data_IF_006116546949
#
_entry.id   IF_006116546949
#
_cell.length_a   1.000
_cell.length_b   1.000
_cell.length_c   1.000
_cell.angle_alpha   90.00
_cell.angle_beta   90.00
_cell.angle_gamma   90.00
#
_symmetry.space_group_name_H-M   'P 1'
#
loop_
_entity.id
_entity.type
_entity.pdbx_description
1 polymer ?
#
# COMPACT_ATOMS: atom_id res chain seq x y z
N UNK A 1 10.87 38.85 9.91
CA UNK A 1 11.25 38.78 8.58
C UNK A 1 10.03 37.86 7.61
N UNK A 2 9.95 37.91 6.35
CA UNK A 2 8.31 38.83 5.63
C UNK A 2 8.48 37.74 4.65
N UNK A 3 9.02 37.47 4.49
CA UNK A 3 9.06 36.07 3.03
C UNK A 3 9.43 34.70 2.81
N UNK A 4 8.25 33.86 2.20
CA UNK A 4 8.80 32.39 2.42
C UNK A 4 8.85 32.30 1.02
N UNK A 5 9.64 33.09 -0.14
CA UNK A 5 9.46 33.06 -1.66
C UNK A 5 10.75 31.85 -2.30
N UNK A 6 10.64 30.97 -3.13
CA UNK A 6 11.07 30.41 -3.80
C UNK A 6 11.30 30.52 -5.24
N UNK A 7 12.71 30.42 -5.65
CA UNK A 7 12.97 30.71 -6.81
C UNK A 7 12.12 29.89 -8.33
N UNK A 8 11.63 30.44 -9.59
CA UNK A 8 11.01 29.87 -10.32
C UNK A 8 11.77 28.49 -10.97
N UNK A 9 12.44 28.56 -10.35
CA UNK A 9 13.41 27.01 -11.35
C UNK A 9 13.03 26.12 -10.10
N UNK A 10 12.83 26.34 -8.96
CA UNK A 10 12.26 25.41 -7.98
C UNK A 10 10.52 25.33 -8.23
N UNK A 11 9.88 26.06 -8.98
CA UNK A 11 8.29 25.84 -8.99
C UNK A 11 8.20 24.96 -10.06
N UNK A 12 8.93 24.85 -11.41
CA UNK A 12 8.64 24.12 -12.06
C UNK A 12 8.71 22.69 -11.43
N UNK A 13 8.05 21.74 -12.52
CA UNK A 13 7.18 20.51 -11.90
C UNK A 13 7.69 20.15 -13.75
N UNK A 14 7.89 18.48 -13.79
CA UNK A 14 7.55 17.54 -15.05
C UNK A 14 6.86 16.66 -14.52
N UNK A 15 5.69 16.44 -14.62
CA UNK A 15 5.04 15.41 -15.15
C UNK A 15 5.44 14.12 -16.42
N UNK A 16 5.97 13.02 -15.56
CA UNK A 16 5.74 11.94 -16.73
C UNK A 16 5.19 10.45 -16.29
N UNK A 17 4.09 10.55 -17.09
CA UNK A 17 3.07 9.33 -16.94
C UNK A 17 3.79 8.23 -17.38
N UNK A 18 4.04 6.72 -16.14
CA UNK A 18 3.91 5.67 -16.34
C UNK A 18 2.69 5.08 -16.23
N UNK A 19 2.71 3.79 -17.55
CA UNK A 19 1.57 2.75 -17.22
C UNK A 19 1.97 1.98 -16.30
N UNK A 20 0.45 2.03 -15.93
CA UNK A 20 0.51 0.94 -14.25
C UNK A 20 0.61 -0.64 -14.78
N UNK A 21 -0.19 -0.82 -15.66
CA UNK A 21 -0.25 -1.98 -16.43
C UNK A 21 -0.25 -2.34 -18.12
N UNK A 22 0.89 -2.66 -18.69
CA UNK A 22 2.00 -3.17 -19.55
C UNK A 22 0.60 -3.68 -20.75
N UNK A 23 -0.11 -5.03 -19.90
CA UNK A 23 -1.42 -5.92 -20.82
C UNK A 23 -2.45 -4.94 -20.90
N UNK A 24 -2.68 -3.71 -20.07
CA UNK A 24 -3.83 -2.94 -20.59
C UNK A 24 -4.06 -2.21 -21.37
N UNK A 25 -5.22 -1.86 -21.94
CA UNK A 25 -5.29 -0.41 -23.37
C UNK A 25 -4.32 0.58 -22.62
N UNK A 26 -3.71 1.08 -24.10
CA UNK A 26 -3.00 1.94 -24.01
C UNK A 26 -3.35 3.22 -23.58
N UNK A 27 -4.70 3.06 -24.56
CA UNK A 27 -5.27 4.28 -24.46
C UNK A 27 -6.12 4.58 -23.38
N UNK A 28 -6.50 3.96 -22.12
CA UNK A 28 -6.87 4.65 -21.18
C UNK A 28 -5.95 5.15 -19.80
N UNK A 29 -6.95 6.27 -20.10
CA UNK A 29 -6.16 7.25 -18.77
C UNK A 29 -5.72 6.64 -17.50
N UNK A 30 -6.71 6.30 -16.85
CA UNK A 30 -6.56 5.66 -15.57
C UNK A 30 -5.32 4.37 -15.12
N UNK A 31 -4.80 3.98 -16.74
CA UNK A 31 -3.49 3.09 -16.90
C UNK A 31 -2.58 4.13 -16.45
N UNK A 32 -2.56 5.19 -16.66
CA UNK A 32 -1.73 6.25 -16.29
C UNK A 32 -1.56 6.34 -15.09
N UNK A 33 0.18 6.55 -14.41
CA UNK A 33 0.76 6.92 -13.20
C UNK A 33 1.32 8.21 -13.34
N UNK A 34 0.38 9.64 -13.23
CA UNK A 34 1.69 11.05 -13.51
C UNK A 34 3.48 10.52 -12.30
N UNK A 35 4.25 10.80 -12.81
CA UNK A 35 5.35 10.71 -11.49
C UNK A 35 5.60 12.35 -11.79
N UNK A 36 5.69 12.83 -10.72
CA UNK A 36 6.06 14.81 -10.48
C UNK A 36 7.69 14.46 -10.33
N UNK A 37 8.32 14.92 -11.35
CA UNK A 37 9.49 15.36 -11.32
C UNK A 37 10.35 16.30 -11.25
N UNK A 38 10.52 16.77 -10.21
CA UNK A 38 10.96 18.00 -9.35
C UNK A 38 12.75 18.52 -9.92
N UNK A 39 13.03 19.58 -9.54
CA UNK A 39 14.39 20.09 -10.10
C UNK A 39 15.35 18.98 -9.08
N UNK A 40 16.81 19.40 -9.06
CA UNK A 40 18.10 18.39 -8.26
C UNK A 40 17.58 19.27 -6.87
N UNK A 41 17.72 20.83 -7.43
CA UNK A 41 17.62 21.56 -6.07
C UNK A 41 16.52 21.64 -5.17
N UNK A 42 15.50 21.69 -5.81
CA UNK A 42 13.90 21.24 -5.52
C UNK A 42 13.77 20.12 -4.43
N UNK A 43 14.59 19.07 -4.65
CA UNK A 43 14.87 17.64 -3.79
C UNK A 43 15.21 17.78 -2.82
N UNK A 44 16.46 18.49 -2.98
CA UNK A 44 17.44 19.20 -1.28
C UNK A 44 16.66 19.76 -0.76
N UNK A 45 16.30 20.75 -0.93
CA UNK A 45 15.22 21.24 -0.16
C UNK A 45 14.19 20.61 0.21
N UNK A 46 13.83 19.80 -0.39
CA UNK A 46 12.46 18.62 0.53
C UNK A 46 12.68 18.18 1.19
N UNK A 47 14.29 17.68 1.15
CA UNK A 47 14.95 16.43 2.09
C UNK A 47 15.20 17.57 3.49
N UNK A 48 15.94 18.53 3.49
CA UNK A 48 15.92 19.81 4.81
C UNK A 48 14.35 19.90 5.21
N UNK A 49 13.77 20.10 4.36
CA UNK A 49 12.06 20.23 5.01
C UNK A 49 11.40 19.67 5.78
N UNK A 50 11.97 17.77 5.31
CA UNK A 50 11.45 16.74 5.99
C UNK A 50 11.86 16.21 6.96
N UNK A 51 13.32 16.68 7.45
CA UNK A 51 13.88 16.67 8.54
C UNK A 51 13.06 17.54 9.43
N UNK A 52 13.31 18.21 9.18
CA UNK A 52 12.55 19.59 10.22
C UNK A 52 10.97 19.56 10.46
N UNK A 53 10.30 18.84 9.32
CA UNK A 53 8.72 18.40 9.36
C UNK A 53 8.30 17.08 10.25
N UNK A 54 9.20 16.58 10.00
CA UNK A 54 9.13 15.08 10.64
C UNK A 54 8.77 14.91 12.72
N UNK A 55 9.62 16.28 12.57
CA UNK A 55 10.07 16.32 14.25
C UNK A 55 8.33 16.99 14.74
N UNK A 56 7.82 17.17 13.92
CA UNK A 56 6.63 17.31 14.63
C UNK A 56 5.34 16.37 14.04
N UNK A 57 5.62 15.52 13.42
CA UNK A 57 4.47 15.09 12.54
C UNK A 57 4.54 13.38 13.30
N UNK A 58 3.95 12.91 14.35
CA UNK A 58 4.11 11.62 14.19
C UNK A 58 2.78 10.49 13.91
N UNK A 59 3.25 9.72 12.83
CA UNK A 59 2.14 8.67 11.90
C UNK A 59 1.50 7.84 13.81
N UNK A 60 0.21 7.75 13.35
CA UNK A 60 -0.49 6.83 14.48
C UNK A 60 -0.24 5.30 13.44
N UNK A 61 -0.09 4.43 14.97
CA UNK A 61 0.17 3.09 15.39
C UNK A 61 -0.82 2.25 13.93
N UNK A 62 -1.96 3.10 13.76
CA UNK A 62 -2.50 2.07 12.32
C UNK A 62 -2.02 2.73 11.16
N UNK A 63 -0.93 3.20 11.09
CA UNK A 63 -0.86 3.69 9.61
C UNK A 63 0.73 2.78 9.98
N UNK A 64 0.49 2.01 8.56
CA UNK A 64 2.53 1.00 8.46
C UNK A 64 2.74 1.85 6.66
N UNK A 65 1.87 2.66 6.22
CA UNK A 65 2.49 3.34 4.82
C UNK A 65 3.63 4.33 5.22
N UNK A 66 4.91 3.99 4.23
CA UNK A 66 5.16 5.78 4.73
C UNK A 66 6.27 5.75 6.02
N UNK A 67 6.25 5.08 6.75
CA UNK A 67 6.62 4.42 8.43
C UNK A 67 7.79 4.34 8.27
N UNK A 68 8.62 4.48 8.92
CA UNK A 68 10.11 3.86 9.28
C UNK A 68 9.88 2.39 10.00
N UNK A 69 10.92 1.15 9.43
CA UNK A 69 10.67 -0.59 9.39
C UNK A 69 9.07 -0.83 9.53
N UNK A 70 8.43 -0.38 9.01
CA UNK A 70 6.73 -0.97 8.65
C UNK A 70 6.80 -1.50 7.62
N UNK A 71 6.61 -2.65 7.28
CA UNK A 71 6.69 -3.07 5.56
C UNK A 71 4.85 -3.51 4.94
N UNK A 72 5.06 -3.75 4.02
CA UNK A 72 3.41 -4.16 3.55
C UNK A 72 2.88 -5.95 4.40
N UNK A 73 3.99 -6.57 4.88
CA UNK A 73 4.30 -7.61 5.15
C UNK A 73 3.87 -7.72 6.19
N UNK A 74 4.18 -6.65 6.84
CA UNK A 74 3.51 -6.78 8.89
C UNK A 74 1.93 -5.99 8.72
N UNK A 75 1.83 -5.20 7.73
CA UNK A 75 0.27 -5.03 7.74
C UNK A 75 -0.49 -6.03 7.42
N UNK A 76 -0.39 -7.38 6.19
CA UNK A 76 -0.83 -8.05 6.25
C UNK A 76 -1.20 -9.27 7.14
N UNK A 77 0.10 -9.01 7.75
CA UNK A 77 0.30 -10.13 8.98
C UNK A 77 -1.24 -9.47 10.02
N UNK A 78 -0.79 -8.22 10.59
CA UNK A 78 -1.80 -7.51 11.63
C UNK A 78 -3.47 -8.71 10.84
N UNK A 79 -3.73 -8.53 10.10
CA UNK A 79 -4.89 -8.73 9.38
C UNK A 79 -5.06 -10.21 9.61
N UNK A 80 -4.27 -11.15 9.13
CA UNK A 80 -4.57 -12.86 9.05
C UNK A 80 -4.32 -12.44 10.70
N UNK A 81 -3.76 -12.43 11.71
CA UNK A 81 -3.62 -12.58 12.64
C UNK A 81 -4.99 -12.04 13.30
N UNK A 82 -5.21 -10.97 13.23
CA UNK A 82 -6.91 -10.88 13.76
C UNK A 82 -7.91 -11.57 13.72
N UNK A 83 -7.73 -11.83 12.18
CA UNK A 83 -9.01 -12.96 11.82
C UNK A 83 -8.74 -14.31 12.22
N UNK A 84 -7.17 -14.68 12.43
CA UNK A 84 -7.00 -15.95 12.92
C UNK A 84 -7.65 -16.42 14.45
N UNK A 85 -7.16 -14.76 15.45
CA UNK A 85 -7.85 -14.61 16.73
C UNK A 85 -9.61 -15.51 16.90
N UNK A 86 -9.66 -14.37 15.90
CA UNK A 86 -11.45 -14.24 16.01
C UNK A 86 -11.97 -15.58 15.38
N UNK A 87 -11.21 -16.37 14.81
CA UNK A 87 -11.60 -17.65 14.47
C UNK A 87 -11.46 -18.63 15.22
N UNK A 88 -10.45 -18.57 16.35
CA UNK A 88 -10.10 -19.48 17.22
C UNK A 88 -11.08 -19.09 18.43
N UNK A 89 -11.66 -18.29 18.18
CA UNK A 89 -12.96 -18.01 19.31
C UNK A 89 -14.13 -17.81 18.52
N UNK A 90 -14.03 -18.62 17.28
CA UNK A 90 -15.27 -18.97 16.38
C UNK A 90 -16.41 -17.71 15.99
N UNK A 91 -15.47 -16.89 16.39
CA UNK A 91 -16.34 -15.78 15.47
C UNK A 91 -16.23 -15.21 14.04
N UNK A 92 -17.22 -14.67 12.93
CA UNK A 92 -16.92 -14.13 11.92
C UNK A 92 -16.30 -13.09 11.90
N UNK A 93 -15.15 -12.74 10.95
CA UNK A 93 -14.69 -10.83 10.61
C UNK A 93 -15.20 -10.42 9.53
N UNK A 94 -15.93 -9.52 9.43
CA UNK A 94 -15.61 -8.67 7.70
C UNK A 94 -15.14 -7.52 7.61
N UNK A 95 -14.06 -8.15 6.88
CA UNK A 95 -13.39 -6.71 6.74
C UNK A 95 -13.62 -5.85 5.15
N UNK A 96 -13.53 -4.92 4.77
CA UNK A 96 -13.69 -3.85 3.69
C UNK A 96 -11.99 -3.39 3.50
N UNK A 97 -11.97 -3.47 2.33
CA UNK A 97 -10.75 -3.37 1.98
C UNK A 97 -11.54 -1.75 0.45
N UNK A 98 -10.68 -0.70 0.88
CA UNK A 98 -10.96 0.33 0.39
C UNK A 98 -9.86 0.99 -0.83
N UNK A 99 -10.64 1.18 -1.73
CA UNK A 99 -10.14 1.64 -2.75
C UNK A 99 -9.89 3.34 -2.67
N UNK A 100 -8.86 3.99 -2.68
CA UNK A 100 -9.19 5.76 -3.08
C UNK A 100 -8.78 6.09 -4.34
N UNK A 101 -9.46 6.17 -4.87
CA UNK A 101 -9.59 7.06 -6.44
C UNK A 101 -8.03 8.30 -6.02
N UNK A 102 -7.13 8.04 -6.74
CA UNK A 102 -6.43 9.59 -7.22
C UNK A 102 -5.92 9.78 -6.28
N UNK A 103 -6.02 9.57 -5.00
CA UNK A 103 -5.52 9.66 -3.63
C UNK A 103 -4.50 11.10 -3.25
N UNK A 104 -3.82 10.80 -4.10
CA UNK A 104 -1.94 11.62 -3.87
C UNK A 104 -2.44 13.15 -4.42
N UNK A 105 -3.80 13.31 -5.74
CA UNK A 105 -3.90 13.89 -6.05
C UNK A 105 -5.23 15.23 -5.82
N UNK A 106 -5.63 14.40 -5.13
CA UNK A 106 -7.23 15.56 -4.39
C UNK A 106 -6.69 15.80 -2.88
N UNK A 107 -5.95 15.71 -2.58
CA UNK A 107 -5.30 16.36 -0.99
C UNK A 107 -5.76 18.14 -1.31
N UNK A 108 -6.43 18.59 -0.38
CA UNK A 108 -7.16 20.20 -0.91
C UNK A 108 -5.91 20.86 0.26
N UNK A 109 -5.07 21.85 0.33
CA UNK A 109 -3.53 21.80 0.01
C UNK A 109 -4.01 22.81 1.63
N UNK A 110 -5.42 23.88 1.67
CA UNK A 110 -5.75 24.76 2.48
C UNK A 110 -5.67 23.62 3.75
N UNK A 111 -6.87 22.79 3.97
CA UNK A 111 -6.52 21.66 4.64
C UNK A 111 -5.40 20.98 5.29
N UNK A 112 -4.15 20.84 4.90
CA UNK A 112 -3.23 20.65 4.56
C UNK A 112 -2.50 20.99 5.74
N UNK A 113 -2.44 22.63 4.97
CA UNK A 113 -1.90 23.51 5.97
C UNK A 113 -1.90 23.93 6.97
N UNK A 114 -3.46 24.10 7.14
CA UNK A 114 -4.46 23.95 8.65
C UNK A 114 -4.01 22.53 9.67
N UNK A 115 -3.61 21.89 8.79
CA UNK A 115 -3.42 20.18 9.74
C UNK A 115 -1.62 20.75 10.25
N UNK A 116 -0.95 21.17 9.41
CA UNK A 116 0.22 21.39 9.97
C UNK A 116 0.44 22.47 10.99
N UNK A 117 -1.00 23.77 10.91
CA UNK A 117 -0.15 24.69 11.94
C UNK A 117 -0.87 24.26 13.22
N UNK A 118 -1.88 22.77 12.70
CA UNK A 118 -2.63 22.58 14.62
C UNK A 118 -1.77 21.33 15.20
N UNK A 119 -0.51 20.98 14.30
CA UNK A 119 0.54 20.10 14.75
C UNK A 119 1.43 20.86 15.81
N UNK A 120 1.38 22.44 14.90
CA UNK A 120 2.43 22.72 15.85
C UNK A 120 3.78 23.13 14.78
N UNK A 121 4.03 23.13 13.94
CA UNK A 121 4.70 23.44 12.45
C UNK A 121 5.05 24.64 12.41
N UNK A 122 6.66 25.20 12.84
CA UNK A 122 6.99 26.56 12.34
C UNK A 122 6.20 27.21 11.38
N UNK A 123 5.70 28.53 11.65
CA UNK A 123 4.70 28.98 10.49
C UNK A 123 5.87 29.67 9.46
N UNK A 124 6.89 29.67 9.38
CA UNK A 124 7.67 30.06 8.21
C UNK A 124 7.90 28.78 7.37
N UNK A 125 8.13 27.68 8.17
CA UNK A 125 8.30 26.10 7.34
C UNK A 125 6.78 26.38 6.23
N UNK A 126 5.38 26.45 6.79
CA UNK A 126 4.13 26.01 6.70
C UNK A 126 3.81 27.66 5.50
N UNK A 127 4.68 28.75 5.58
CA UNK A 127 4.72 29.72 4.42
C UNK A 127 5.37 29.36 3.37
N UNK A 128 6.67 28.54 3.21
CA UNK A 128 7.25 27.90 2.32
C UNK A 128 6.12 27.19 1.73
N UNK A 129 6.03 26.02 2.22
CA UNK A 129 5.16 24.99 1.67
C UNK A 129 4.07 25.85 1.07
N UNK A 130 3.66 26.25 2.33
CA UNK A 130 1.88 26.99 0.85
C UNK A 130 2.28 27.68 -0.17
N UNK A 131 3.67 28.83 -0.36
CA UNK A 131 3.97 29.21 -1.40
C UNK A 131 4.39 28.17 -2.71
N UNK A 132 4.94 27.66 -2.29
CA UNK A 132 5.79 26.51 -3.20
C UNK A 132 4.57 25.77 -3.75
N UNK A 133 3.39 25.24 -3.40
CA UNK A 133 1.91 24.51 -3.50
C UNK A 133 1.00 25.15 -4.37
N UNK A 134 0.96 26.72 -4.03
CA UNK A 134 0.39 27.79 -4.92
C UNK A 134 0.62 28.66 -5.96
N UNK A 135 2.47 28.30 -6.29
CA UNK A 135 3.00 28.83 -7.49
C UNK A 135 3.05 27.53 -7.90
N UNK A 136 3.34 26.19 -7.83
CA UNK A 136 3.85 25.67 -8.69
C UNK A 136 3.35 25.07 -10.23
N UNK A 137 4.61 25.44 -11.11
CA UNK A 137 3.72 25.15 -12.67
C UNK A 137 4.04 23.72 -13.42
N UNK A 138 3.53 22.78 -13.54
CA UNK A 138 3.46 21.67 -14.18
C UNK A 138 3.54 21.56 -15.62
N UNK A 139 4.32 20.60 -16.21
CA UNK A 139 4.08 20.44 -17.90
C UNK A 139 4.25 18.68 -17.82
N UNK A 140 3.52 18.39 -18.60
CA UNK A 140 3.69 16.90 -18.99
C UNK A 140 4.67 16.38 -20.35
N UNK A 141 5.32 15.80 -19.73
CA UNK A 141 6.65 15.03 -20.59
C UNK A 141 5.73 13.98 -21.64
N UNK A 142 5.65 13.79 -22.77
CA UNK A 142 5.20 12.79 -23.24
C UNK A 142 6.58 12.43 -24.48
N UNK A 143 7.20 11.42 -24.22
CA UNK A 143 8.50 10.91 -24.90
C UNK A 143 9.16 12.41 -25.16
N UNK A 144 9.68 12.86 -26.27
CA UNK A 144 10.65 14.18 -26.76
C UNK A 144 9.89 15.19 -26.23
N UNK A 145 8.30 15.52 -26.36
CA UNK A 145 7.51 16.66 -26.23
C UNK A 145 6.91 16.92 -25.00
N UNK A 146 6.79 18.12 -24.99
CA UNK A 146 6.69 18.72 -23.56
C UNK A 146 5.34 19.87 -23.99
N UNK A 147 4.19 19.57 -22.84
CA UNK A 147 2.85 20.50 -23.09
C UNK A 147 3.54 22.01 -22.28
N UNK A 148 2.01 22.76 -23.02
CA UNK A 148 2.23 24.44 -22.11
C UNK A 148 2.26 24.14 -20.80
N UNK A 149 2.86 24.85 -19.83
CA UNK A 149 3.03 25.01 -18.45
C UNK A 149 1.18 25.23 -17.85
N UNK A 150 1.10 24.10 -16.77
CA UNK A 150 -0.35 24.91 -16.23
C UNK A 150 0.28 24.45 -14.42
N UNK A 151 -0.85 25.12 -13.83
CA UNK A 151 -0.84 25.21 -12.35
C UNK A 151 -1.61 24.39 -11.99
N UNK A 152 -1.31 23.79 -10.56
CA UNK A 152 -2.19 23.02 -9.94
C UNK A 152 -2.63 23.24 -8.43
N UNK A 153 -3.95 23.12 -8.12
CA UNK A 153 -4.77 23.43 -7.04
C UNK A 153 -5.11 22.83 -6.19
N UNK A 154 -4.52 21.09 -6.42
CA UNK A 154 -4.83 20.48 -5.34
C UNK A 154 -3.96 19.36 -5.34
N UNK A 155 -3.30 18.68 -4.46
CA UNK A 155 -2.87 17.40 -4.49
C UNK A 155 -1.49 17.34 -3.76
N UNK A 156 -0.60 16.27 -3.03
CA UNK A 156 0.39 16.30 -3.18
C UNK A 156 1.40 15.44 -4.53
N UNK A 157 3.01 16.07 -4.47
CA UNK A 157 3.32 15.53 -5.82
C UNK A 157 3.80 13.76 -5.86
N UNK A 158 3.20 13.06 -6.43
CA UNK A 158 3.50 11.90 -6.16
C UNK A 158 5.31 11.78 -7.24
N UNK A 159 6.05 11.53 -6.14
CA UNK A 159 7.67 11.36 -6.28
C UNK A 159 8.23 12.34 -5.42
N UNK A 160 7.31 13.58 -4.16
CA UNK A 160 8.22 14.17 -4.09
C UNK A 160 8.49 14.03 -2.44
N UNK A 161 9.84 14.47 -1.97
CA UNK A 161 10.22 13.46 -1.05
C UNK A 161 9.27 13.81 0.06
N UNK A 162 8.78 15.20 0.47
CA UNK A 162 7.59 15.46 1.30
C UNK A 162 6.17 15.06 0.78
N UNK A 163 6.00 14.50 0.02
CA UNK A 163 4.76 13.86 -0.36
C UNK A 163 4.07 12.94 0.93
N UNK A 164 4.61 12.02 1.11
CA UNK A 164 4.53 10.86 1.49
C UNK A 164 4.17 10.61 3.03
N UNK A 165 5.17 11.86 4.15
CA UNK A 165 4.67 12.24 5.40
C UNK A 165 3.43 13.34 5.40
N UNK A 166 3.35 14.49 4.41
CA UNK A 166 2.32 15.22 3.89
C UNK A 166 0.81 14.12 3.80
N UNK A 167 1.07 13.22 2.72
CA UNK A 167 -0.18 12.51 2.85
C UNK A 167 -0.61 11.71 4.01
N UNK A 168 0.59 11.16 4.58
CA UNK A 168 -0.16 10.25 6.08
C UNK A 168 -0.56 11.24 7.22
N UNK A 169 -0.20 12.86 7.53
CA UNK A 169 -0.89 14.01 8.44
C UNK A 169 -1.89 14.41 7.55
N UNK A 170 -2.48 14.01 5.93
CA UNK A 170 -4.30 14.13 5.69
C UNK A 170 -4.76 13.55 5.83
N UNK A 171 -4.16 12.15 6.32
CA UNK A 171 -5.39 11.11 6.20
C UNK A 171 -5.27 10.74 7.69
N UNK A 172 -4.60 11.33 9.00
CA UNK A 172 -4.62 11.02 10.14
C UNK A 172 -5.71 11.12 10.71
N UNK A 173 -6.59 12.80 10.75
CA UNK A 173 -7.82 12.58 11.12
C UNK A 173 -8.58 11.75 10.86
N UNK A 174 -8.78 10.93 9.71
CA UNK A 174 -9.73 9.66 9.67
C UNK A 174 -9.31 8.28 10.17
N UNK A 175 -7.84 8.15 10.75
CA UNK A 175 -7.48 7.24 11.49
C UNK A 175 -8.25 7.52 12.91
N UNK A 176 -8.11 9.03 13.06
CA UNK A 176 -8.79 9.20 15.06
C UNK A 176 -10.54 9.00 14.78
N UNK A 177 -10.83 9.46 13.73
CA UNK A 177 -12.35 9.08 14.03
C UNK A 177 -12.78 7.85 13.65
N UNK A 178 -11.92 6.98 13.22
CA UNK A 178 -12.32 5.41 13.00
C UNK A 178 -11.75 4.86 14.86
N UNK A 179 -11.02 5.37 15.40
CA UNK A 179 -10.60 4.71 16.27
C UNK A 179 -11.30 5.36 17.38
N UNK A 180 -12.45 6.33 17.73
CA UNK A 180 -13.36 6.88 18.38
C UNK A 180 -14.76 6.32 18.11
N UNK A 181 -14.65 5.08 16.93
CA UNK A 181 -16.04 4.86 16.97
C UNK A 181 -15.73 3.51 18.05
N UNK A 182 -17.10 2.67 18.20
CA UNK A 182 -17.05 1.60 19.71
C UNK A 182 -16.88 0.39 18.76
N UNK A 183 -16.55 0.18 17.77
CA UNK A 183 -16.61 -0.68 16.99
C UNK A 183 -15.12 -1.22 16.25
N UNK A 184 -15.38 -2.71 16.27
CA UNK A 184 -13.74 -3.21 15.83
C UNK A 184 -13.34 -4.77 16.09
N UNK A 185 -12.79 -4.86 16.00
CA UNK A 185 -12.03 -6.69 16.75
C UNK A 185 -11.24 -5.70 17.90
N UNK A 186 -11.80 -6.35 19.05
CA UNK A 186 -11.09 -6.33 20.47
C UNK A 186 -9.50 -7.53 20.40
N UNK A 187 -8.00 -7.01 20.13
CA UNK A 187 -6.99 -7.46 20.84
C UNK A 187 -6.73 -7.18 22.26
N UNK A 188 -6.55 -8.55 22.79
CA UNK A 188 -6.08 -8.09 24.22
C UNK A 188 -7.47 -6.82 25.05
N UNK A 189 -6.65 -6.05 25.16
CA UNK A 189 -7.31 -4.99 26.01
C UNK A 189 -7.72 -3.45 24.66
N UNK A 190 -6.97 -3.67 24.05
CA UNK A 190 -7.09 -2.42 22.36
C UNK A 190 -8.29 -2.64 21.47
N UNK A 191 -9.40 -2.06 21.32
CA UNK A 191 -10.15 -1.96 20.02
C UNK A 191 -9.50 -1.56 19.11
N UNK A 192 -9.08 -2.32 18.15
CA UNK A 192 -8.70 -2.15 16.72
C UNK A 192 -9.52 -2.20 15.44
N UNK A 193 -9.78 -1.45 14.81
CA UNK A 193 -11.04 -1.70 13.49
C UNK A 193 -10.71 -1.08 12.04
N UNK A 194 -9.19 -0.80 11.97
CA UNK A 194 -8.47 -0.35 10.65
C UNK A 194 -7.31 -0.74 10.71
N UNK A 195 -6.47 -0.51 9.75
CA UNK A 195 -5.38 -0.43 9.15
C UNK A 195 -5.40 0.21 7.78
N UNK A 196 -4.34 0.83 8.05
CA UNK A 196 -4.09 1.84 6.63
C UNK A 196 -2.59 1.37 6.40
N UNK A 197 -1.92 1.76 4.93
CA UNK A 197 -0.82 1.67 4.46
C UNK A 197 -0.93 2.57 3.05
N UNK A 198 -0.40 3.80 3.36
CA UNK A 198 -0.94 5.25 2.57
C UNK A 198 -2.34 5.08 2.72
N UNK A 199 -2.64 4.85 0.95
CA UNK A 199 -3.83 5.10 0.17
C UNK A 199 -4.76 3.88 0.56
N UNK A 200 -4.08 3.13 0.78
CA UNK A 200 -4.76 1.53 0.88
C UNK A 200 -5.32 1.37 2.44
N UNK A 201 -6.75 1.45 2.52
CA UNK A 201 -7.25 1.23 3.97
C UNK A 201 -8.43 0.10 3.75
N UNK A 202 -7.85 -0.94 4.81
CA UNK A 202 -9.13 -1.95 5.58
C UNK A 202 -9.37 -1.76 6.97
N UNK A 203 -10.95 -1.56 6.77
CA UNK A 203 -11.34 -1.23 8.17
C UNK A 203 -12.04 -2.52 8.16
N UNK A 204 -12.60 -2.97 9.40
CA UNK A 204 -13.13 -4.57 9.95
C UNK A 204 -13.59 -4.94 10.90
N UNK A 205 -14.72 -5.40 11.40
CA UNK A 205 -15.76 -5.52 12.54
C UNK A 205 -16.33 -7.07 12.66
N UNK A 206 -16.41 -7.82 13.56
CA UNK A 206 -17.28 -8.73 13.60
C UNK A 206 -18.71 -8.81 13.40
N UNK A 207 -19.05 -7.10 13.45
CA UNK A 207 -20.61 -6.91 13.69
C UNK A 207 -20.76 -6.76 11.92
N UNK A 208 -22.03 -6.43 11.43
CA UNK A 208 -22.22 -6.41 10.07
C UNK A 208 -22.59 -4.41 10.64
N UNK A 209 -23.45 -4.36 11.50
CA UNK A 209 -23.53 -2.71 11.25
C UNK A 209 -22.44 -2.38 12.16
N UNK A 210 -21.73 -2.67 12.43
CA UNK A 210 -20.47 -2.13 13.20
C UNK A 210 -19.38 -2.08 11.63
N UNK A 211 -19.66 -2.67 11.00
CA UNK A 211 -18.35 -2.56 9.44
C UNK A 211 -19.43 -1.25 8.81
N UNK A 212 -20.73 -1.46 8.32
CA UNK A 212 -21.32 -0.21 7.92
C UNK A 212 -21.22 0.97 8.75
N UNK A 213 -21.02 0.93 9.95
CA UNK A 213 -20.52 2.18 10.70
C UNK A 213 -19.49 3.24 10.39
N UNK A 214 -18.37 1.89 10.50
CA UNK A 214 -17.08 2.18 10.06
C UNK A 214 -16.66 2.94 8.20
N UNK A 215 -17.69 1.96 7.36
CA UNK A 215 -18.05 2.64 6.16
C UNK A 215 -18.70 3.99 6.09
N UNK A 216 -19.25 4.19 6.98
CA UNK A 216 -20.18 5.95 6.98
C UNK A 216 -19.16 6.97 7.60
N UNK A 217 -18.69 6.64 8.42
CA UNK A 217 -17.42 7.64 8.98
C UNK A 217 -16.28 7.49 7.79
N UNK A 218 -15.71 6.47 6.84
CA UNK A 218 -15.40 6.77 5.61
C UNK A 218 -15.60 7.87 4.80
N UNK A 219 -17.19 7.69 4.08
CA UNK A 219 -17.80 8.28 3.40
C UNK A 219 -17.72 9.75 3.72
N UNK A 220 -18.34 10.00 4.89
CA UNK A 220 -18.21 11.51 5.49
C UNK A 220 -16.96 12.26 5.51
N UNK A 221 -15.91 11.02 6.05
CA UNK A 221 -14.60 12.01 5.97
C UNK A 221 -14.11 12.34 4.04
N UNK A 222 -14.50 10.83 3.81
CA UNK A 222 -14.08 11.39 1.77
C UNK A 222 -14.78 12.82 1.36
N UNK A 223 -15.99 13.07 1.82
CA UNK A 223 -16.74 14.41 1.29
C UNK A 223 -16.21 15.67 2.16
N UNK A 224 -15.85 15.70 3.15
CA UNK A 224 -15.23 16.80 4.04
C UNK A 224 -13.68 17.07 3.18
N UNK A 225 -12.77 15.89 3.02
CA UNK A 225 -11.28 16.14 2.44
C UNK A 225 -10.95 15.75 0.89
N UNK A 226 -12.11 15.29 0.27
CA UNK A 226 -12.26 15.04 -1.25
C UNK A 226 -11.23 14.25 -1.61
N UNK A 227 -11.71 13.14 -0.67
CA UNK A 227 -11.19 11.98 -0.94
C UNK A 227 -12.28 10.75 -1.58
N UNK A 228 -12.49 10.65 -2.68
CA UNK A 228 -12.86 9.78 -3.36
C UNK A 228 -12.43 8.43 -3.68
N UNK A 229 -13.74 7.54 -2.72
CA UNK A 229 -13.50 5.92 -3.01
C UNK A 229 -14.70 5.16 -4.42
N UNK A 230 -13.29 4.20 -4.90
CA UNK A 230 -13.66 3.19 -5.76
C UNK A 230 -14.55 2.16 -5.08
N UNK A 231 -16.09 2.32 -5.53
CA UNK A 231 -16.77 1.23 -4.85
C UNK A 231 -16.39 -0.05 -5.86
N UNK A 232 -16.02 0.00 -6.94
CA UNK A 232 -15.86 -1.09 -8.04
C UNK A 232 -14.37 -1.95 -7.94
N UNK A 233 -13.64 -1.02 -7.11
CA UNK A 233 -12.43 -1.54 -6.77
C UNK A 233 -12.07 -2.09 -5.35
N UNK A 234 -12.96 -1.07 -3.85
CA UNK A 234 -13.58 -1.72 -2.89
C UNK A 234 -14.01 -3.16 -2.91
N UNK A 235 -13.74 -4.24 -2.00
CA UNK A 235 -13.81 -5.23 -2.11
C UNK A 235 -14.62 -5.80 -0.32
N UNK A 236 -15.55 -6.04 0.30
CA UNK A 236 -15.83 -6.94 1.19
C UNK A 236 -15.11 -8.30 1.02
N UNK A 237 -14.20 -8.94 2.16
CA UNK A 237 -14.26 -9.89 2.72
C UNK A 237 -14.76 -10.27 3.36
N UNK A 238 -15.82 -11.62 4.03
CA UNK A 238 -16.43 -11.96 4.87
C UNK A 238 -15.40 -13.55 5.35
N UNK A 239 -14.49 -13.37 6.47
CA UNK A 239 -14.35 -14.51 6.93
C UNK A 239 -15.31 -15.30 7.92
N UNK A 240 -15.63 -16.20 6.90
CA UNK A 240 -17.07 -17.01 7.59
C UNK A 240 -16.95 -17.88 8.89
N UNK A 241 -16.97 -18.49 10.07
CA UNK A 241 -16.78 -19.51 10.85
C UNK A 241 -17.50 -20.43 10.14
N UNK A 242 -17.57 -21.94 10.70
CA UNK A 242 -18.42 -23.08 10.29
C UNK A 242 -20.30 -22.85 10.61
N UNK A 243 -20.43 -21.91 11.82
CA UNK A 243 -21.58 -21.66 12.10
C UNK A 243 -22.10 -20.35 11.50
N UNK A 244 -21.37 -19.50 10.63
CA UNK A 244 -21.70 -18.36 9.80
C UNK A 244 -21.47 -19.17 8.43
N UNK A 245 -21.64 -19.93 8.29
CA UNK A 245 -21.70 -20.37 6.66
C UNK A 245 -22.96 -20.22 5.85
N UNK A 246 -24.42 -20.41 6.45
CA UNK A 246 -25.48 -20.10 6.09
C UNK A 246 -26.33 -18.42 6.56
N UNK A 247 -25.54 -18.20 6.89
CA UNK A 247 -25.72 -16.86 7.70
C UNK A 247 -25.68 -15.71 5.93
N UNK A 248 -26.64 -15.02 6.07
CA UNK A 248 -27.08 -14.22 4.94
C UNK A 248 -26.52 -12.58 5.77
N UNK A 249 -25.69 -11.91 5.23
CA UNK A 249 -25.03 -10.64 5.63
C UNK A 249 -25.75 -9.36 4.61
N UNK A 250 -26.10 -8.47 5.29
CA UNK A 250 -26.63 -7.44 4.13
C UNK A 250 -25.79 -6.72 3.66
N UNK A 251 -26.25 -6.15 2.57
CA UNK A 251 -25.47 -5.59 1.55
C UNK A 251 -24.60 -4.32 2.42
N UNK A 252 -23.36 -3.97 2.11
CA UNK A 252 -22.49 -2.63 2.51
C UNK A 252 -22.38 -1.82 1.70
N UNK A 253 -22.91 -0.62 1.86
CA UNK A 253 -22.65 0.59 1.14
C UNK A 253 -21.38 2.02 1.07
N UNK A 254 -20.76 2.01 0.35
CA UNK A 254 -19.51 3.00 0.78
C UNK A 254 -20.00 4.10 -0.47
N UNK A 255 -20.10 5.14 -0.04
CA UNK A 255 -20.61 6.32 -1.09
C UNK A 255 -21.78 6.16 -1.74
N UNK A 256 -22.50 5.70 -1.06
CA UNK A 256 -24.17 5.35 -1.25
C UNK A 256 -24.04 4.15 -2.67
N UNK A 257 -23.44 3.90 -3.08
CA UNK A 257 -22.94 2.33 -3.56
C UNK A 257 -22.71 1.00 -2.56
N UNK A 258 -23.46 -0.23 -3.43
CA UNK A 258 -23.19 -0.67 -2.90
C UNK A 258 -21.72 -1.78 -3.69
N UNK A 259 -21.07 -2.71 -2.48
CA UNK A 259 -19.97 -3.58 -2.28
C UNK A 259 -20.33 -4.38 -2.49
N UNK A 260 -19.29 -4.97 -3.42
CA UNK A 260 -19.71 -6.94 -3.57
C UNK A 260 -19.10 -7.50 -2.83
N UNK A 261 -19.52 -8.66 -2.39
CA UNK A 261 -18.62 -9.49 -1.49
C UNK A 261 -17.75 -10.44 -2.37
N UNK A 262 -16.64 -10.94 -2.45
CA UNK A 262 -16.08 -11.87 -3.09
C UNK A 262 -15.32 -12.86 -1.72
N UNK A 263 -14.70 -13.80 -2.05
CA UNK A 263 -13.96 -14.71 -1.23
C UNK A 263 -12.34 -14.76 -1.49
N UNK A 264 -11.52 -13.94 -2.49
CA UNK A 264 -10.21 -13.39 -2.32
C UNK A 264 -10.13 -12.31 -3.10
N UNK A 265 -9.84 -11.47 -2.15
CA UNK A 265 -9.12 -10.23 -2.54
C UNK A 265 -7.29 -9.72 -2.55
N UNK A 266 -7.07 -9.12 -3.23
CA UNK A 266 -5.83 -8.84 -3.29
C UNK A 266 -5.19 -7.84 -3.06
N UNK A 267 -4.64 -7.88 -1.67
CA UNK A 267 -4.12 -6.89 -0.65
C UNK A 267 -3.13 -6.51 -0.71
N UNK A 268 -2.37 -5.03 -0.82
CA UNK A 268 -0.52 -4.66 -0.84
C UNK A 268 0.00 -5.63 -1.68
N UNK A 269 -0.73 -6.51 -2.47
CA UNK A 269 -0.10 -7.59 -3.32
C UNK A 269 -0.20 -8.85 -3.03
N UNK A 270 -0.90 -9.00 -2.01
CA UNK A 270 -0.78 -10.45 -1.40
C UNK A 270 -2.21 -11.10 -1.78
N UNK A 271 -2.38 -12.01 -1.92
CA UNK A 271 -4.14 -12.74 -1.64
C UNK A 271 -4.19 -13.01 -0.08
N UNK A 272 -5.90 -12.23 0.13
CA UNK A 272 -6.07 -12.48 0.93
C UNK A 272 -7.92 -13.65 0.77
N UNK A 273 -7.41 -14.37 1.36
CA UNK A 273 -8.78 -15.70 1.11
C UNK A 273 -9.64 -15.76 2.36
N UNK A 274 -11.28 -16.17 2.24
CA UNK A 274 -12.08 -16.22 3.41
C UNK A 274 -11.53 -18.06 3.92
N UNK A 275 -11.04 -18.71 3.48
CA UNK A 275 -10.25 -19.68 4.31
C UNK A 275 -8.97 -19.17 5.19
N UNK A 276 -8.30 -18.01 4.47
CA UNK A 276 -6.96 -17.77 4.94
C UNK A 276 -5.55 -18.35 4.80
N UNK A 277 -5.61 -19.03 3.36
CA UNK A 277 -4.68 -20.24 3.05
C UNK A 277 -3.97 -19.49 1.95
N UNK A 278 -3.15 -19.36 1.77
CA UNK A 278 -1.64 -19.10 0.94
C UNK A 278 -1.49 -19.70 -0.25
N UNK A 279 -2.01 -20.72 -0.72
CA UNK A 279 -2.21 -21.16 -1.78
C UNK A 279 -2.40 -20.89 -2.85
N UNK A 280 -3.08 -19.68 -3.56
CA UNK A 280 -3.03 -18.94 -4.40
C UNK A 280 -1.79 -18.15 -4.17
N UNK A 281 -1.40 -17.25 -3.52
CA UNK A 281 -0.09 -16.43 -3.17
C UNK A 281 1.24 -17.15 -3.40
N UNK A 282 1.33 -18.50 -2.88
CA UNK A 282 2.31 -19.41 -3.60
C UNK A 282 2.40 -19.59 -5.11
N UNK A 283 1.33 -20.06 -5.64
CA UNK A 283 1.22 -20.85 -6.79
C UNK A 283 1.28 -19.15 -7.68
N UNK A 284 1.06 -18.29 -7.39
CA UNK A 284 1.08 -16.82 -7.71
C UNK A 284 3.07 -16.57 -7.70
N UNK A 285 3.31 -16.58 -6.65
CA UNK A 285 4.76 -15.91 -6.85
C UNK A 285 6.06 -17.20 -7.35
N UNK A 286 5.10 -18.80 -7.59
CA UNK A 286 5.64 -19.71 -8.10
C UNK A 286 6.08 -19.61 -9.72
N UNK A 287 4.81 -19.29 -9.93
CA UNK A 287 4.55 -18.89 -11.90
C UNK A 287 5.61 -17.56 -12.06
N UNK A 288 5.53 -16.60 -11.12
CA UNK A 288 6.33 -15.20 -11.29
C UNK A 288 7.87 -15.95 -11.20
N UNK A 289 8.42 -16.41 -10.43
CA UNK A 289 9.63 -16.77 -10.35
C UNK A 289 10.16 -17.62 -11.75
N UNK A 290 8.73 -18.84 -12.21
CA UNK A 290 9.52 -19.32 -13.67
C UNK A 290 9.80 -18.89 -14.62
N UNK A 291 8.54 -17.46 -15.12
CA UNK A 291 8.79 -16.26 -15.82
C UNK A 291 10.44 -15.57 -15.60
N UNK A 292 10.48 -15.06 -14.67
CA UNK A 292 11.50 -14.68 -14.20
C UNK A 292 12.87 -15.19 -14.91
N UNK A 293 12.83 -16.63 -14.22
CA UNK A 293 13.96 -17.62 -14.33
C UNK A 293 14.16 -17.83 -15.74
N UNK A 294 13.03 -18.11 -16.72
CA UNK A 294 13.13 -18.39 -18.02
C UNK A 294 13.21 -16.90 -19.43
N UNK A 295 13.42 -15.80 -18.57
CA UNK A 295 13.52 -14.97 -19.06
C UNK A 295 15.51 -14.37 -18.66
N UNK A 296 15.76 -14.55 -17.79
CA UNK A 296 17.14 -14.68 -17.49
C UNK A 296 17.72 -15.35 -17.98
N UNK A 297 17.51 -16.81 -18.48
CA UNK A 297 18.34 -17.96 -19.06
C UNK A 297 17.90 -17.64 -20.36
N UNK A 298 17.04 -16.97 -21.31
CA UNK A 298 16.80 -16.15 -22.48
C UNK A 298 17.51 -15.22 -22.90
N UNK A 299 17.61 -14.13 -21.93
CA UNK A 299 17.79 -12.81 -22.45
C UNK A 299 19.38 -12.64 -21.97
N UNK A 300 19.96 -13.72 -21.18
CA UNK A 300 21.13 -13.68 -20.71
C UNK A 300 21.93 -14.86 -21.10
N UNK A 301 21.40 -15.30 -22.29
CA UNK A 301 22.41 -17.05 -22.90
C UNK A 301 23.26 -16.81 -23.13
N UNK A 302 23.81 -16.08 -23.52
CA UNK A 302 25.16 -15.26 -23.93
C UNK A 302 26.52 -15.04 -22.82
N UNK A 303 25.76 -15.25 -21.43
CA UNK A 303 26.70 -14.46 -20.19
C UNK A 303 27.09 -16.14 -19.37
N UNK A 304 28.17 -15.57 -19.05
CA UNK A 304 28.82 -16.22 -18.28
C UNK A 304 28.24 -16.99 -17.00
N UNK A 305 28.70 -18.69 -16.81
CA UNK A 305 27.53 -18.99 -15.81
C UNK A 305 27.40 -18.21 -14.29
N UNK A 306 28.89 -17.47 -13.56
CA UNK A 306 28.83 -16.41 -12.60
C UNK A 306 27.84 -15.52 -12.66
N UNK A 307 28.04 -14.73 -13.98
CA UNK A 307 26.55 -13.72 -13.86
C UNK A 307 25.41 -14.53 -14.22
N UNK A 308 24.84 -15.91 -14.64
CA UNK A 308 23.13 -16.12 -14.39
C UNK A 308 23.01 -16.64 -13.54
N UNK A 309 24.35 -16.71 -12.51
CA UNK A 309 23.95 -17.18 -11.02
C UNK A 309 23.38 -15.71 -10.10
N UNK A 310 24.57 -15.22 -10.87
CA UNK A 310 24.25 -13.52 -9.64
C UNK A 310 23.01 -13.16 -9.81
N UNK A 311 22.47 -12.92 -11.11
CA UNK A 311 21.26 -12.61 -11.62
C UNK A 311 19.89 -13.21 -11.22
N UNK A 312 20.19 -14.58 -11.22
CA UNK A 312 19.07 -15.36 -10.41
C UNK A 312 19.15 -15.16 -9.41
N UNK A 313 20.29 -15.20 -8.57
CA UNK A 313 19.98 -14.66 -6.90
C UNK A 313 19.29 -13.50 -7.09
N UNK A 314 19.53 -12.17 -7.56
CA UNK A 314 18.78 -11.02 -7.40
C UNK A 314 17.62 -10.72 -8.02
N UNK A 315 17.35 -11.33 -8.79
CA UNK A 315 15.91 -11.44 -9.29
C UNK A 315 15.00 -12.37 -9.13
N UNK A 316 15.54 -13.71 -8.37
CA UNK A 316 14.71 -14.93 -8.16
C UNK A 316 14.35 -15.44 -6.72
N UNK A 317 15.17 -15.16 -6.25
CA UNK A 317 15.51 -15.56 -4.60
C UNK A 317 14.00 -14.69 -3.70
N UNK A 318 14.15 -13.24 -3.84
CA UNK A 318 13.27 -12.37 -3.16
C UNK A 318 11.71 -12.61 -3.46
N UNK A 319 11.36 -13.80 -3.08
CA UNK A 319 9.82 -14.36 -2.69
C UNK A 319 9.27 -13.10 -1.87
N UNK A 320 8.43 -11.97 -3.05
CA UNK A 320 7.18 -11.42 -2.16
C UNK A 320 6.31 -11.93 -1.31
N UNK A 321 6.38 -11.41 0.19
CA UNK A 321 5.46 -11.96 1.40
C UNK A 321 5.63 -13.34 1.92
N UNK A 322 6.67 -14.24 1.08
CA UNK A 322 7.05 -15.66 1.37
C UNK A 322 6.65 -16.05 3.16
N UNK A 323 7.67 -14.83 3.73
CA UNK A 323 7.40 -15.20 5.87
C UNK A 323 6.41 -15.44 5.80
N UNK A 324 5.03 -14.68 5.56
CA UNK A 324 3.15 -14.65 5.56
C UNK A 324 2.69 -15.88 5.32
N UNK A 325 3.47 -17.04 4.39
CA UNK A 325 2.85 -17.89 3.86
C UNK A 325 2.92 -19.49 5.28
N UNK A 326 1.81 -19.50 5.89
CA UNK A 326 1.95 -20.45 7.02
C UNK A 326 2.82 -20.59 7.60
N UNK A 327 3.05 -19.44 8.15
CA UNK A 327 4.22 -19.83 9.36
C UNK A 327 3.24 -20.09 10.82
N UNK A 328 2.37 -20.60 10.65
CA UNK A 328 0.91 -21.41 11.32
C UNK A 328 1.93 -22.63 11.81
N UNK A 329 3.02 -22.69 12.70
CA UNK A 329 3.50 -23.75 13.51
C UNK A 329 2.47 -23.39 14.74
N UNK A 330 1.90 -23.77 14.97
CA UNK A 330 0.77 -23.92 16.53
C UNK A 330 -0.55 -24.67 16.28
N UNK A 331 -0.48 -25.62 17.04
CA UNK A 331 -1.01 -26.50 17.84
C UNK A 331 -2.11 -27.43 16.54
N UNK A 332 -1.99 -28.55 16.49
CA UNK A 332 -2.79 -29.96 15.61
C UNK A 332 -2.61 -29.47 13.76
N UNK A 333 -1.78 -30.33 13.60
CA UNK A 333 -2.02 -31.22 12.83
C UNK A 333 -0.55 -31.22 11.23
N UNK A 334 -0.29 -32.16 11.69
CA UNK A 334 1.59 -32.33 10.81
C UNK A 334 1.35 -32.22 9.20
N UNK A 335 1.45 -31.24 9.04
CA UNK A 335 2.15 -31.14 7.24
C UNK A 335 3.30 -30.89 7.17
N UNK A 336 3.95 -31.78 6.24
CA UNK A 336 5.31 -32.35 5.76
C UNK A 336 5.55 -31.15 4.73
N UNK A 337 6.54 -29.76 5.40
CA UNK A 337 7.41 -29.15 5.05
C UNK A 337 8.10 -29.54 4.01
N UNK A 338 7.90 -29.33 2.67
CA UNK A 338 8.13 -29.57 1.51
C UNK A 338 9.13 -28.49 0.49
N UNK A 339 8.40 -27.01 0.87
CA UNK A 339 8.82 -25.81 0.40
C UNK A 339 10.01 -24.97 1.13
N UNK A 340 10.85 -25.35 2.38
CA UNK A 340 11.68 -24.79 2.72
C UNK A 340 13.45 -25.05 2.30
N UNK A 341 13.06 -26.26 1.70
CA UNK A 341 14.25 -27.09 1.74
C UNK A 341 15.15 -26.56 0.12
N UNK A 342 14.17 -25.53 -0.98
CA UNK A 342 14.81 -25.13 -1.85
C UNK A 342 15.27 -23.64 -1.88
N UNK A 343 15.53 -22.95 -0.61
CA UNK A 343 16.01 -21.94 -0.33
C UNK A 343 16.90 -21.71 0.52
N UNK A 344 17.87 -22.64 1.30
CA UNK A 344 18.63 -22.71 2.49
C UNK A 344 19.97 -22.85 1.94
N UNK A 345 20.68 -22.28 1.64
CA UNK A 345 22.24 -22.56 1.16
C UNK A 345 22.98 -23.70 2.89
N UNK A 346 22.82 -24.77 2.52
CA UNK A 346 23.76 -25.75 3.27
C UNK A 346 25.25 -25.51 2.58
N UNK A 347 25.44 -24.58 2.51
CA UNK A 347 26.99 -24.15 2.65
C UNK A 347 27.95 -24.47 4.50
N UNK A 348 27.90 -25.70 4.32
CA UNK A 348 29.17 -26.81 5.04
C UNK A 348 28.79 -28.15 5.27
N UNK A 349 29.07 -28.68 4.05
CA UNK A 349 29.59 -29.83 4.53
C UNK A 349 30.43 -31.07 3.06
N UNK A 350 31.38 -31.00 2.88
CA UNK A 350 31.86 -31.62 1.81
C UNK A 350 31.55 -33.16 1.83
N UNK A 351 31.14 -33.99 1.16
CA UNK A 351 30.60 -35.44 1.09
C UNK A 351 29.99 -36.35 -0.16
N UNK A 352 30.91 -36.51 -1.21
CA UNK A 352 30.36 -37.43 -2.03
C UNK A 352 29.32 -37.39 -3.03
N UNK A 353 30.01 -36.39 -4.47
CA UNK A 353 29.52 -37.06 -5.65
C UNK A 353 28.81 -38.67 -5.82
N UNK A 354 27.60 -38.60 -6.77
CA UNK A 354 26.88 -39.37 -7.52
C UNK A 354 25.81 -39.12 -8.46
N UNK A 355 26.09 -39.58 -9.56
CA UNK A 355 25.38 -38.63 -10.81
C UNK A 355 23.88 -39.09 -11.01
N UNK A 356 23.70 -38.06 -11.68
CA UNK A 356 22.16 -37.82 -12.22
C UNK A 356 22.01 -36.60 -13.21
N UNK A 357 22.03 -37.03 -14.21
CA UNK A 357 21.30 -35.90 -15.27
C UNK A 357 20.30 -35.42 -15.37
N UNK A 358 20.47 -34.02 -15.74
CA UNK A 358 19.06 -32.87 -15.79
C UNK A 358 19.79 -32.64 -17.44
N UNK A 359 19.43 -33.06 -18.33
CA UNK A 359 19.42 -32.42 -19.85
C UNK A 359 18.51 -31.00 -19.65
N UNK A 360 19.40 -30.20 -20.59
CA UNK A 360 18.90 -28.93 -20.90
C UNK A 360 17.80 -28.40 -21.03
#
# INVERSE_FOLDING_TARGET
>A
MTHGILPDSMLCILLVPVMKDKASKVSCLDNYRPIALASILSKVLERILFDRVSVFISSLDNQFGFKPKHGTDMCIYAVKEIVSLYRAKNSSVLMCFIDASKAFDRVKHRKLFDKLKRRGVPQYIVRILSYWYAHQNMQVKWGSSISAPFGVSNGVRQGGVLSPILFNLYVDDLSIQLRACNTGCILGKTLINHLMYADDLVVFSPSSAGLQDLLNVCTEYGVQYDIEYNAAKSAVLICRTKQDKQLNFPLFKLAQKTLEVHKKVKYLGHFITEPMNDDDDIYRQRCKLYVQANTIARKFSFCSLPVKVALFKAYCTPLYTAPLWSLCIGLSRGISIKLIHVCGCNVTKCGKVQGGRILL
#
